data_IF_361975082986
#
_entry.id   IF_361975082986
#
_cell.length_a   1.000
_cell.length_b   1.000
_cell.length_c   1.000
_cell.angle_alpha   90.00
_cell.angle_beta   90.00
_cell.angle_gamma   90.00
#
_symmetry.space_group_name_H-M   'P 1'
#
loop_
_entity.id
_entity.type
_entity.pdbx_description
1 polymer ?
#
# COMPACT_ATOMS: atom_id res chain seq x y z
N UNK A 1 15.83 -17.88 3.50
CA UNK A 1 16.01 -16.65 3.25
C UNK A 1 15.11 -16.09 2.35
N UNK A 2 13.86 -16.29 2.39
CA UNK A 2 13.09 -15.53 0.96
C UNK A 2 13.40 -14.26 1.23
N UNK A 3 13.38 -13.68 0.06
CA UNK A 3 14.00 -12.03 -0.49
C UNK A 3 12.18 -11.31 -0.03
N UNK A 4 11.91 -11.16 0.89
CA UNK A 4 10.55 -10.56 1.35
C UNK A 4 10.80 -9.23 0.51
N UNK A 5 9.55 -9.29 -0.26
CA UNK A 5 8.94 -8.16 -1.40
C UNK A 5 9.14 -7.25 -0.18
N UNK A 6 10.13 -6.07 -0.31
CA UNK A 6 9.37 -4.59 0.68
C UNK A 6 8.46 -3.55 -0.22
N UNK A 7 7.99 -2.95 0.06
CA UNK A 7 6.88 -2.19 -0.08
C UNK A 7 6.77 -1.10 0.41
N UNK A 8 7.42 -0.06 -0.55
CA UNK A 8 7.66 1.68 0.40
C UNK A 8 6.02 2.28 0.27
N UNK A 9 5.65 2.50 1.32
CA UNK A 9 4.59 3.30 1.14
C UNK A 9 4.61 4.90 1.40
N UNK A 10 4.27 5.27 0.56
CA UNK A 10 4.44 7.23 0.67
C UNK A 10 3.41 8.11 0.74
N UNK A 11 3.10 8.56 1.34
CA UNK A 11 1.93 9.69 1.78
C UNK A 11 1.77 10.36 0.41
N UNK A 12 1.17 10.54 -0.59
CA UNK A 12 0.26 11.75 -1.10
C UNK A 12 0.28 12.99 -1.52
N UNK A 13 1.15 14.19 -1.28
CA UNK A 13 0.77 15.37 -0.31
C UNK A 13 -0.59 15.92 -1.08
N UNK A 14 -1.17 15.76 -2.34
CA UNK A 14 -2.20 16.06 -2.41
C UNK A 14 -3.55 15.33 -2.04
N UNK A 15 -3.37 14.21 -2.17
CA UNK A 15 -4.52 13.26 -2.29
C UNK A 15 -4.43 12.63 -0.71
N UNK A 16 -5.59 12.33 0.11
CA UNK A 16 -5.76 11.28 0.97
C UNK A 16 -5.58 9.89 0.77
N UNK A 17 -3.94 9.95 0.29
CA UNK A 17 -3.88 8.40 -0.29
C UNK A 17 -2.23 8.10 -0.10
N UNK A 18 -1.92 6.67 -0.08
CA UNK A 18 -0.67 6.25 -0.12
C UNK A 18 -0.27 5.62 -1.47
N UNK A 19 0.98 5.92 -1.93
CA UNK A 19 1.66 5.30 -2.80
C UNK A 19 1.98 4.28 -2.77
N UNK A 20 1.80 3.00 -2.93
CA UNK A 20 3.01 1.77 -2.65
C UNK A 20 3.56 1.53 -4.05
N UNK A 21 5.17 1.05 -3.79
CA UNK A 21 6.09 0.77 -4.55
C UNK A 21 6.62 -0.19 -3.66
N UNK A 22 7.37 -0.84 -4.74
CA UNK A 22 8.26 -1.74 -4.65
C UNK A 22 9.57 -1.43 -4.71
N UNK A 23 10.89 -2.05 -4.22
CA UNK A 23 12.01 -1.86 -4.19
C UNK A 23 12.72 -1.44 -5.35
N UNK A 24 12.19 -2.23 -6.70
CA UNK A 24 12.78 -1.95 -7.82
C UNK A 24 11.75 -0.39 -8.20
N UNK A 25 11.60 0.19 -7.82
CA UNK A 25 10.51 1.63 -8.09
C UNK A 25 9.14 1.02 -9.05
N UNK A 26 8.80 -0.10 -8.79
CA UNK A 26 7.51 0.21 -9.60
C UNK A 26 6.40 0.17 -9.05
N UNK A 27 5.77 0.81 -9.38
CA UNK A 27 4.04 1.37 -8.87
C UNK A 27 3.02 -0.38 -8.17
N UNK A 28 2.63 -0.32 -7.08
CA UNK A 28 2.12 -1.54 -7.01
C UNK A 28 0.58 -1.28 -6.96
N UNK A 29 0.48 0.09 -6.50
CA UNK A 29 -0.83 0.39 -6.68
C UNK A 29 -0.91 1.89 -5.55
N UNK A 30 -2.00 2.14 -4.71
CA UNK A 30 -2.52 3.05 -3.84
C UNK A 30 -3.33 2.37 -2.81
N UNK A 31 -3.48 3.29 -1.80
CA UNK A 31 -4.56 3.00 -0.78
C UNK A 31 -5.15 4.38 -0.79
N UNK A 32 -6.15 4.75 -1.10
CA UNK A 32 -6.61 5.67 -1.21
C UNK A 32 -7.47 5.74 0.20
N UNK A 33 -7.74 6.75 0.86
CA UNK A 33 -9.04 7.33 1.90
C UNK A 33 -9.84 7.93 1.23
N UNK A 34 -11.34 6.51 1.99
CA UNK A 34 -12.52 7.41 1.07
C UNK A 34 -13.10 8.94 1.80
N UNK A 35 -14.10 9.38 1.45
CA UNK A 35 -14.86 10.49 2.20
C UNK A 35 -15.22 9.87 3.84
N UNK A 36 -15.69 8.65 4.53
CA UNK A 36 -15.89 8.23 5.33
C UNK A 36 -15.17 7.91 6.52
N UNK A 37 -13.74 8.13 6.06
CA UNK A 37 -12.34 7.52 6.94
C UNK A 37 -12.28 6.10 6.51
N UNK A 38 -12.97 5.39 5.73
CA UNK A 38 -12.69 3.95 5.45
C UNK A 38 -11.57 4.19 3.85
N UNK A 39 -10.43 2.92 4.24
CA UNK A 39 -9.30 2.76 3.40
C UNK A 39 -9.62 1.61 1.70
N UNK A 40 -9.06 1.96 1.08
CA UNK A 40 -9.68 1.40 -0.35
C UNK A 40 -7.94 0.96 -0.54
N UNK A 41 -8.01 -0.56 -0.81
CA UNK A 41 -6.82 -0.81 -1.89
C UNK A 41 -6.83 -0.70 -3.21
N UNK A 42 -5.97 0.07 -4.10
CA UNK A 42 -6.39 0.16 -5.42
C UNK A 42 -4.67 -0.07 -6.13
N UNK A 43 -4.94 -1.46 -5.91
CA UNK A 43 -4.00 -2.16 -7.11
C UNK A 43 -3.71 -1.92 -8.40
N UNK A 44 -2.44 -1.75 -8.68
CA UNK A 44 -2.00 -0.93 -10.01
C UNK A 44 -0.70 -2.40 -10.69
N UNK A 45 -0.84 -2.04 -12.16
CA UNK A 45 0.57 -2.94 -12.68
C UNK A 45 0.36 -4.46 -12.65
N UNK A 46 1.70 -4.75 -11.88
CA UNK A 46 1.77 -6.05 -12.26
C UNK A 46 1.19 -6.48 -10.66
N UNK A 47 0.97 -6.04 -9.99
CA UNK A 47 0.11 -6.12 -8.42
C UNK A 47 -1.21 -6.63 -8.41
N UNK A 48 -1.97 -6.04 -9.76
CA UNK A 48 -3.24 -6.53 -9.76
C UNK A 48 -3.57 -8.02 -10.36
N UNK A 49 -2.37 -8.88 -10.24
CA UNK A 49 -2.19 -10.13 -10.56
C UNK A 49 -2.01 -10.84 -9.01
N UNK A 50 -1.07 -10.35 -8.39
CA UNK A 50 -0.48 -10.76 -7.10
C UNK A 50 -1.66 -10.63 -5.89
N UNK A 51 -2.58 -8.84 -6.12
CA UNK A 51 -3.73 -8.97 -5.10
C UNK A 51 -4.91 -8.99 -5.68
N UNK A 52 -5.14 -10.13 -6.71
CA UNK A 52 -6.37 -10.15 -7.55
C UNK A 52 -7.28 -10.70 -6.62
N UNK A 53 -6.92 -11.46 -5.85
CA UNK A 53 -7.76 -12.01 -4.80
C UNK A 53 -8.09 -11.71 -3.76
N UNK A 54 -7.61 -10.84 -3.48
CA UNK A 54 -7.37 -9.96 -1.52
C UNK A 54 -8.72 -8.95 -1.19
N UNK A 55 -8.87 -8.90 -0.22
CA UNK A 55 -10.28 -8.12 -0.06
C UNK A 55 -8.96 -6.51 -0.69
N UNK A 56 -10.22 -5.48 -0.82
CA UNK A 56 -9.78 -4.22 -1.48
C UNK A 56 -10.12 -3.52 -0.26
N UNK A 57 -11.28 -3.56 0.49
CA UNK A 57 -11.93 -2.83 1.26
C UNK A 57 -13.27 -2.83 0.85
N UNK A 58 -13.92 -1.55 1.56
CA UNK A 58 -13.71 -0.47 2.45
C UNK A 58 -13.12 -1.61 3.63
N UNK A 59 -11.66 -1.14 4.45
CA UNK A 59 -11.49 -1.43 5.61
C UNK A 59 -11.40 0.18 6.56
N UNK A 60 -11.00 0.12 8.10
CA UNK A 60 -11.03 0.54 8.77
C UNK A 60 -9.88 1.89 9.49
N UNK A 61 -8.59 1.05 8.41
CA UNK A 61 -7.22 1.41 8.96
C UNK A 61 -6.67 1.47 7.88
N UNK A 62 -5.53 2.61 7.53
CA UNK A 62 -4.28 2.34 6.69
C UNK A 62 -3.71 0.98 7.18
N UNK A 63 -3.45 0.75 8.19
CA UNK A 63 -2.58 -0.68 9.52
C UNK A 63 -3.26 -1.89 8.60
N UNK A 64 -4.61 -2.00 8.23
CA UNK A 64 -5.60 -3.12 8.06
C UNK A 64 -5.48 -3.07 6.66
N UNK A 65 -5.27 -2.42 5.75
CA UNK A 65 -5.05 -2.26 4.38
C UNK A 65 -3.90 -2.82 4.44
N UNK A 66 -2.68 -2.11 4.95
CA UNK A 66 -1.21 -2.67 4.81
C UNK A 66 -1.28 -4.33 4.97
N UNK A 67 -1.80 -4.71 6.30
CA UNK A 67 -1.45 -6.14 6.92
C UNK A 67 -2.38 -7.16 5.73
N UNK A 68 -3.48 -6.58 4.72
CA UNK A 68 -4.16 -7.57 3.63
C UNK A 68 -2.85 -7.61 2.42
N UNK A 69 -2.16 -6.09 2.34
CA UNK A 69 -1.76 -6.13 0.95
C UNK A 69 0.17 -7.48 1.34
N UNK A 70 0.69 -6.72 2.97
CA UNK A 70 1.49 -7.66 3.32
C UNK A 70 1.39 -9.35 2.96
N UNK A 71 0.19 -9.79 3.55
CA UNK A 71 -0.81 -11.24 3.49
C UNK A 71 -0.94 -11.79 2.12
N UNK A 72 -1.23 -10.86 1.01
CA UNK A 72 -1.34 -11.44 -0.05
C UNK A 72 -0.43 -11.53 -0.93
N UNK A 73 0.79 -10.27 -0.63
CA UNK A 73 2.37 -10.18 -1.29
C UNK A 73 3.02 -11.06 -0.63
N UNK A 74 2.85 -11.66 0.32
CA UNK A 74 4.36 -11.83 1.43
C UNK A 74 5.24 -10.84 1.82
N UNK A 75 4.63 -9.37 1.31
CA UNK A 75 5.83 -8.18 1.85
C UNK A 75 5.43 -7.66 3.00
N UNK A 76 6.54 -6.80 3.43
CA UNK A 76 6.56 -6.06 3.74
C UNK A 76 6.45 -4.70 3.83
N UNK A 77 5.51 -4.53 4.43
CA UNK A 77 5.26 -2.94 4.11
C UNK A 77 5.94 -1.97 4.77
N UNK A 78 6.51 -0.96 4.66
CA UNK A 78 7.62 0.20 5.05
C UNK A 78 6.91 1.24 4.81
N UNK A 79 6.54 2.06 6.17
CA UNK A 79 6.07 3.64 5.79
C UNK A 79 7.05 4.05 5.86
N UNK A 80 7.81 5.10 4.86
CA UNK A 80 8.18 6.11 5.03
C UNK A 80 7.78 7.43 5.68
N UNK A 81 8.57 7.29 6.79
CA UNK A 81 7.74 8.50 7.45
C UNK A 81 8.66 9.42 7.26
N UNK A 82 7.83 10.28 6.70
CA UNK A 82 7.93 11.78 5.85
C UNK A 82 9.40 12.09 6.69
N UNK A 83 10.37 12.25 6.72
CA UNK A 83 11.32 13.34 7.07
C UNK A 83 10.91 14.55 7.20
N UNK A 84 10.64 15.03 8.05
CA UNK A 84 10.33 16.76 7.86
C UNK A 84 11.78 17.56 7.78
N UNK A 85 11.65 18.53 6.31
CA UNK A 85 12.37 18.92 6.39
C UNK A 85 12.33 20.14 7.73
N UNK A 86 13.28 20.22 8.34
CA UNK A 86 13.48 21.75 9.41
C UNK A 86 13.77 22.13 8.54
#
# INVERSE_FOLDING_TARGET
MEPALDIDVTPKLDEAAWLLTDLLGRAMGRVAEEADGEFRIEPAGQALQTMGSMKRGPVKTLDDALAEIERATRATCRRAVRADPT
#
